data_IF_104534621841
#
_entry.id   IF_104534621841
#
_cell.length_a   1.000
_cell.length_b   1.000
_cell.length_c   1.000
_cell.angle_alpha   90.00
_cell.angle_beta   90.00
_cell.angle_gamma   90.00
#
_symmetry.space_group_name_H-M   'P 1'
#
loop_
_entity.id
_entity.type
_entity.pdbx_description
1 polymer ?
#
# COMPACT_ATOMS: atom_id res chain seq x y z
N UNK A 1 -13.93 6.75 54.35
CA UNK A 1 -15.10 6.67 52.96
C UNK A 1 -13.78 7.99 51.91
N UNK A 2 -13.67 8.81 52.37
CA UNK A 2 -12.76 9.56 51.47
C UNK A 2 -11.57 9.38 50.67
N UNK A 3 -10.96 9.00 51.26
CA UNK A 3 -9.65 8.05 50.86
C UNK A 3 -9.83 7.20 49.91
N UNK A 4 -10.43 6.29 49.70
CA UNK A 4 -10.99 5.37 48.85
C UNK A 4 -10.99 5.81 47.58
N UNK A 5 -11.98 7.66 47.27
CA UNK A 5 -12.15 8.17 46.37
C UNK A 5 -11.12 8.45 45.91
N UNK A 6 -9.92 9.19 46.18
CA UNK A 6 -8.79 9.21 45.92
C UNK A 6 -8.50 8.35 45.66
N UNK A 7 -8.49 7.13 45.76
CA UNK A 7 -6.93 6.23 45.27
C UNK A 7 -7.57 5.47 44.39
N UNK A 8 -8.83 5.34 43.98
CA UNK A 8 -9.44 4.97 42.80
C UNK A 8 -9.32 6.40 41.61
N UNK A 9 -9.22 7.70 41.62
CA UNK A 9 -8.75 8.16 40.79
C UNK A 9 -7.55 8.68 40.58
N UNK A 10 -6.86 8.12 41.33
CA UNK A 10 -5.00 8.27 41.01
C UNK A 10 -5.32 7.17 39.94
N UNK A 11 -5.43 5.86 40.22
CA UNK A 11 -5.35 5.10 38.69
C UNK A 11 -6.04 5.28 37.95
N UNK A 12 -7.46 5.79 37.74
CA UNK A 12 -7.43 6.29 36.60
C UNK A 12 -6.78 7.54 35.55
N UNK A 13 -5.74 8.05 36.51
CA UNK A 13 -5.19 9.19 35.53
C UNK A 13 -3.65 8.17 34.85
N UNK A 14 -3.45 7.20 35.78
CA UNK A 14 -2.38 6.36 34.54
C UNK A 14 -2.76 5.56 34.16
N UNK A 15 -3.79 5.28 33.23
CA UNK A 15 -4.25 4.24 32.37
C UNK A 15 -4.39 5.48 31.21
N UNK A 16 -4.64 6.95 31.49
CA UNK A 16 -4.09 7.54 30.02
C UNK A 16 -2.82 7.84 29.22
N UNK A 17 -1.97 7.36 30.26
CA UNK A 17 -0.61 7.79 29.63
C UNK A 17 -0.03 6.63 28.72
N UNK A 18 -1.06 5.79 28.58
CA UNK A 18 -0.69 4.31 27.40
C UNK A 18 -0.61 4.93 25.95
N UNK A 19 0.47 4.89 25.17
CA UNK A 19 0.16 4.29 23.73
C UNK A 19 0.62 5.81 22.48
N UNK A 20 1.64 6.61 22.99
CA UNK A 20 1.74 7.54 22.09
C UNK A 20 3.38 7.11 21.31
N UNK A 21 3.05 6.12 20.65
CA UNK A 21 4.35 5.97 19.66
C UNK A 21 4.80 6.59 19.08
N UNK A 22 6.00 6.93 19.03
CA UNK A 22 6.68 7.65 17.76
C UNK A 22 6.56 7.49 16.50
N UNK A 23 5.32 7.89 16.08
CA UNK A 23 5.13 7.97 13.97
C UNK A 23 6.33 8.73 13.52
N UNK A 24 7.42 7.40 12.92
CA UNK A 24 8.18 7.43 12.38
C UNK A 24 7.90 8.47 11.18
N UNK A 25 8.88 9.02 10.82
CA UNK A 25 8.20 9.32 9.14
C UNK A 25 8.51 8.57 8.24
N UNK A 26 7.23 8.50 7.17
CA UNK A 26 7.58 7.17 6.05
C UNK A 26 8.52 7.98 5.01
N UNK A 27 9.06 6.73 4.76
CA UNK A 27 10.44 6.85 4.12
C UNK A 27 10.17 7.62 2.86
N UNK A 28 9.77 8.72 1.94
CA UNK A 28 9.69 9.11 0.36
C UNK A 28 10.33 8.23 -1.05
N UNK A 29 9.23 7.85 -1.66
CA UNK A 29 9.94 7.31 -2.76
C UNK A 29 9.34 7.63 -4.10
N UNK A 30 9.98 8.25 -4.63
CA UNK A 30 9.34 8.46 -6.14
C UNK A 30 9.98 8.46 -7.11
N UNK A 31 9.72 7.22 -8.17
CA UNK A 31 10.61 7.33 -9.27
C UNK A 31 9.52 6.70 -10.24
N UNK A 32 9.03 7.45 -11.27
CA UNK A 32 7.69 6.73 -11.97
C UNK A 32 8.27 6.39 -13.07
N UNK A 33 7.55 5.15 -13.25
CA UNK A 33 7.59 3.90 -14.45
C UNK A 33 8.28 4.26 -15.77
N UNK A 34 9.08 4.12 -15.78
CA UNK A 34 10.24 4.17 -17.45
C UNK A 34 9.30 3.57 -18.42
N UNK A 35 9.07 4.38 -19.23
CA UNK A 35 8.25 4.12 -20.47
C UNK A 35 9.81 3.62 -21.64
N UNK A 36 10.19 2.62 -21.56
CA UNK A 36 11.14 2.57 -22.71
C UNK A 36 11.18 0.69 -22.77
N UNK A 37 10.47 0.21 -23.66
CA UNK A 37 10.55 -1.27 -24.33
C UNK A 37 12.34 -1.47 -25.34
N UNK A 38 13.14 -1.37 -25.00
CA UNK A 38 14.17 -1.92 -25.81
C UNK A 38 14.18 -3.51 -25.75
N UNK A 39 13.61 -4.03 -26.19
CA UNK A 39 14.44 -5.60 -26.89
C UNK A 39 15.79 -5.56 -27.24
N UNK A 40 16.87 -6.26 -26.87
CA UNK A 40 18.11 -6.43 -26.57
C UNK A 40 18.47 -8.14 -25.75
N UNK A 41 19.03 -8.76 -27.36
CA UNK A 41 19.23 -10.11 -26.38
C UNK A 41 20.77 -9.97 -26.35
N UNK A 42 21.31 -10.20 -24.85
CA UNK A 42 22.73 -10.49 -24.80
C UNK A 42 23.12 -10.61 -23.59
N UNK A 43 23.96 -11.87 -23.04
CA UNK A 43 24.57 -12.61 -22.23
C UNK A 43 24.50 -12.36 -20.63
N UNK A 44 23.72 -12.92 -20.00
CA UNK A 44 23.72 -12.95 -18.58
C UNK A 44 25.49 -13.08 -17.98
N UNK A 45 25.72 -11.81 -17.99
CA UNK A 45 26.59 -11.07 -17.16
C UNK A 45 26.43 -11.09 -15.48
N UNK A 46 26.92 -12.05 -14.55
CA UNK A 46 26.60 -11.97 -13.27
C UNK A 46 27.98 -11.04 -12.71
N UNK A 47 27.10 -9.83 -12.00
CA UNK A 47 28.31 -8.93 -12.19
C UNK A 47 27.84 -7.81 -11.17
N UNK A 48 26.57 -8.08 -10.72
CA UNK A 48 25.60 -7.01 -9.96
C UNK A 48 25.13 -7.10 -8.79
N UNK A 49 25.39 -8.13 -7.92
CA UNK A 49 24.62 -8.71 -6.95
C UNK A 49 25.29 -8.49 -5.43
N UNK A 50 26.92 -8.02 -5.65
CA UNK A 50 27.54 -7.55 -4.60
C UNK A 50 27.72 -6.29 -4.16
N UNK A 51 27.24 -5.31 -5.02
CA UNK A 51 27.39 -4.05 -4.78
C UNK A 51 26.08 -3.23 -4.08
N UNK A 52 25.48 -3.77 -3.67
CA UNK A 52 23.92 -3.73 -3.09
C UNK A 52 23.89 -3.49 -1.47
N UNK A 53 25.39 -4.11 -0.68
CA UNK A 53 25.02 -4.46 0.30
C UNK A 53 24.14 -3.52 1.41
N UNK A 54 23.61 -2.09 1.26
CA UNK A 54 23.13 -1.03 2.51
C UNK A 54 22.17 -0.36 2.16
N UNK A 55 21.39 -0.96 0.83
CA UNK A 55 19.70 -0.86 0.80
C UNK A 55 19.19 -1.03 1.93
N UNK A 56 18.33 0.29 2.36
CA UNK A 56 17.06 -0.05 3.60
C UNK A 56 16.26 -1.18 3.03
N UNK A 57 16.23 -2.16 3.93
CA UNK A 57 14.96 -3.25 3.68
C UNK A 57 14.12 -2.89 5.02
N UNK A 58 12.90 -2.39 4.45
CA UNK A 58 11.85 -2.43 5.45
C UNK A 58 11.04 -3.09 5.25
N UNK A 59 10.34 -4.02 6.71
CA UNK A 59 9.67 -4.79 7.31
C UNK A 59 8.04 -4.61 7.12
N UNK A 60 7.27 -4.65 6.62
CA UNK A 60 6.15 -4.95 6.73
C UNK A 60 5.91 -5.98 7.40
N UNK A 61 4.68 -6.17 8.69
CA UNK A 61 3.91 -7.12 8.91
C UNK A 61 2.56 -7.46 7.87
N UNK A 62 2.05 -8.78 8.06
CA UNK A 62 0.46 -8.90 7.01
C UNK A 62 -0.15 -9.99 7.68
N UNK A 63 -1.26 -9.70 8.06
CA UNK A 63 -2.16 -10.71 8.15
C UNK A 63 -2.83 -11.47 7.25
N UNK A 64 -2.72 -12.82 7.39
CA UNK A 64 -3.62 -13.94 6.10
C UNK A 64 -4.99 -14.32 6.61
N UNK A 65 -5.44 -14.16 5.89
CA UNK A 65 -6.69 -14.36 5.70
C UNK A 65 -7.44 -14.61 4.19
N UNK A 66 -8.20 -16.24 4.36
CA UNK A 66 -8.90 -16.32 2.84
C UNK A 66 -7.63 -17.17 1.78
N UNK A 67 -6.48 -16.99 2.25
CA UNK A 67 -5.58 -17.78 1.54
C UNK A 67 -4.86 -16.32 0.93
N UNK A 68 -4.88 -15.34 1.68
CA UNK A 68 -4.28 -13.91 0.78
C UNK A 68 -3.82 -13.14 1.77
N UNK A 69 -2.91 -12.30 1.84
CA UNK A 69 -2.08 -11.48 2.56
C UNK A 69 -2.49 -10.18 2.58
N UNK A 70 -2.87 -9.71 3.90
CA UNK A 70 -3.23 -8.07 3.78
C UNK A 70 -2.22 -7.25 4.45
N UNK A 71 -1.88 -6.63 3.95
CA UNK A 71 -1.35 -5.08 4.62
C UNK A 71 -2.43 -3.80 4.67
N UNK A 72 -1.33 -3.14 6.16
CA UNK A 72 -1.99 -1.91 6.10
C UNK A 72 -1.53 -0.86 5.33
N UNK A 73 -2.81 0.53 4.75
CA UNK A 73 -1.92 1.12 3.81
C UNK A 73 -3.21 2.40 3.53
N UNK A 74 -2.30 3.17 4.10
CA UNK A 74 -3.21 4.68 4.35
C UNK A 74 -3.70 5.21 2.30
N UNK A 75 -4.60 5.73 2.48
CA UNK A 75 -4.89 6.59 1.00
C UNK A 75 -5.30 7.70 1.51
N UNK A 76 -4.67 8.63 0.95
CA UNK A 76 -4.70 10.10 1.00
C UNK A 76 -5.16 10.55 2.62
N UNK A 77 -4.85 9.57 3.05
CA UNK A 77 -4.83 9.79 4.92
C UNK A 77 -6.11 9.05 5.69
N UNK A 78 -6.59 8.20 4.74
CA UNK A 78 -7.68 7.05 5.23
C UNK A 78 -7.22 5.76 5.19
N UNK A 79 -7.13 5.32 6.26
CA UNK A 79 -7.03 3.83 6.55
C UNK A 79 -7.25 2.75 6.19
N UNK A 80 -7.02 1.28 5.22
CA UNK A 80 -7.51 0.19 4.36
C UNK A 80 -6.71 -0.67 4.81
N UNK A 81 -7.26 -1.91 4.47
CA UNK A 81 -6.05 -3.05 4.53
C UNK A 81 -6.69 -3.36 3.21
N UNK A 82 -5.36 -3.59 2.34
CA UNK A 82 -5.35 -4.04 1.30
C UNK A 82 -4.57 -5.56 0.70
N UNK A 83 -5.18 -6.47 0.36
CA UNK A 83 -4.29 -7.38 -0.52
C UNK A 83 -2.95 -7.29 -1.36
N UNK A 84 -1.68 -7.68 -0.72
CA UNK A 84 -0.72 -7.70 -1.65
C UNK A 84 -1.08 -8.86 -2.35
N UNK A 85 -1.08 -8.20 -4.06
CA UNK A 85 -0.95 -8.52 -5.38
C UNK A 85 -0.14 -8.44 -6.66
N UNK A 86 0.33 -9.62 -6.40
CA UNK A 86 1.89 -9.31 -7.54
C UNK A 86 1.23 -9.51 -8.91
N UNK A 87 -0.24 -10.14 -9.07
CA UNK A 87 -0.90 -10.42 -10.37
C UNK A 87 -1.78 -9.38 -10.80
N UNK A 88 -1.96 -8.18 -9.74
CA UNK A 88 -2.73 -6.75 -10.40
C UNK A 88 -1.43 -5.92 -11.21
N UNK A 89 -1.54 -5.49 -12.14
CA UNK A 89 -1.35 -4.65 -12.82
C UNK A 89 -1.37 -3.00 -12.49
N UNK A 90 -2.00 -2.66 -11.01
CA UNK A 90 -2.29 -1.75 -10.86
C UNK A 90 -2.88 -1.56 -9.38
N UNK A 91 -2.79 -0.91 -8.71
CA UNK A 91 -3.73 -0.57 -7.45
C UNK A 91 -4.73 -1.00 -7.94
N UNK A 92 -5.97 -1.47 -7.08
CA UNK A 92 -7.42 -1.33 -7.35
C UNK A 92 -8.39 -1.52 -5.81
N UNK A 93 -9.34 -0.40 -6.18
CA UNK A 93 -9.90 0.10 -5.29
C UNK A 93 -11.62 -0.34 -5.89
N UNK A 94 -12.60 -1.01 -4.98
CA UNK A 94 -13.95 -0.76 -5.62
C UNK A 94 -14.86 0.77 -5.90
N UNK A 95 -15.56 0.50 -6.50
CA UNK A 95 -15.97 1.96 -6.74
C UNK A 95 -16.96 2.21 -5.33
N UNK A 96 -17.32 1.49 -3.99
CA UNK A 96 -18.00 1.86 -2.80
C UNK A 96 -16.74 2.59 -2.04
N UNK A 97 -15.40 2.18 -2.08
CA UNK A 97 -14.10 2.93 -1.49
C UNK A 97 -14.17 4.49 -2.26
N UNK A 98 -14.12 3.89 -3.68
CA UNK A 98 -14.14 5.64 -4.19
C UNK A 98 -14.92 6.25 -4.04
N UNK A 99 -16.09 5.77 -3.54
CA UNK A 99 -17.11 6.68 -3.43
C UNK A 99 -16.70 7.70 -1.99
N UNK A 100 -16.75 6.50 -1.13
CA UNK A 100 -16.61 6.79 0.19
C UNK A 100 -15.17 8.07 0.26
N UNK A 101 -14.79 7.87 -0.32
CA UNK A 101 -13.10 8.60 -0.74
C UNK A 101 -13.68 9.78 -1.00
N UNK A 102 -14.02 9.84 -2.15
CA UNK A 102 -14.80 11.24 -2.81
C UNK A 102 -15.96 12.06 -1.70
N UNK A 103 -16.91 11.18 -0.86
CA UNK A 103 -17.82 12.11 -0.17
C UNK A 103 -16.82 12.75 1.28
N UNK A 104 -16.14 11.92 1.35
CA UNK A 104 -15.15 12.06 2.66
C UNK A 104 -14.29 13.60 2.30
N UNK A 105 -14.09 14.35 1.01
CA UNK A 105 -12.81 14.92 0.18
C UNK A 105 -11.46 14.31 0.45
N UNK A 106 -11.34 13.09 0.65
CA UNK A 106 -9.76 12.33 0.07
C UNK A 106 -9.82 12.10 -1.40
N UNK A 107 -10.53 11.78 -2.09
CA UNK A 107 -10.06 11.96 -3.51
C UNK A 107 -11.63 13.53 -4.29
N UNK A 108 -10.85 13.84 -4.60
CA UNK A 108 -11.29 15.08 -6.01
C UNK A 108 -11.69 14.81 -7.35
N UNK A 109 -12.24 16.34 -7.37
CA UNK A 109 -12.50 15.90 -9.37
C UNK A 109 -11.42 16.05 -10.36
N UNK A 110 -10.40 16.32 -9.72
CA UNK A 110 -9.15 16.55 -10.07
C UNK A 110 -8.36 15.47 -10.21
N UNK A 111 -8.59 14.41 -9.29
CA UNK A 111 -8.21 13.51 -8.81
C UNK A 111 -8.67 12.07 -9.93
N UNK A 112 -9.85 12.11 -10.99
CA UNK A 112 -10.22 11.76 -11.65
C UNK A 112 -9.62 11.65 -12.94
N UNK A 113 -9.02 10.62 -13.18
CA UNK A 113 -8.54 10.73 -15.05
C UNK A 113 -9.14 10.08 -16.21
N UNK A 114 -10.03 9.34 -15.59
CA UNK A 114 -10.83 8.98 -16.89
C UNK A 114 -11.01 7.32 -16.27
N UNK A 115 -11.04 6.89 -18.32
CA UNK A 115 -11.11 5.24 -18.19
C UNK A 115 -10.21 4.53 -18.96
N UNK A 116 -9.75 3.12 -18.28
CA UNK A 116 -8.70 2.59 -18.88
C UNK A 116 -9.80 1.06 -19.26
N UNK A 117 -8.59 -0.15 -19.87
CA UNK A 117 -9.17 -1.32 -20.15
C UNK A 117 -8.36 -2.04 -19.53
N UNK A 118 -8.74 -3.06 -18.83
CA UNK A 118 -7.97 -3.71 -18.00
C UNK A 118 -8.20 -5.53 -18.73
N UNK A 119 -6.95 -6.26 -18.92
CA UNK A 119 -7.82 -8.36 -18.82
C UNK A 119 -6.94 -8.80 -17.82
N UNK A 120 -8.84 -9.24 -17.27
CA UNK A 120 -8.53 -9.94 -16.05
C UNK A 120 -7.89 -11.29 -15.94
N UNK A 121 -7.49 -11.63 -15.09
CA UNK A 121 -7.50 -13.94 -15.25
C UNK A 121 -7.67 -14.40 -15.95
N UNK A 122 -9.08 -14.35 -15.97
CA UNK A 122 -9.91 -15.04 -17.38
C UNK A 122 -9.68 -14.56 -18.93
N UNK A 123 -9.28 -13.28 -18.80
CA UNK A 123 -8.33 -13.23 -20.33
C UNK A 123 -9.42 -12.15 -21.19
N UNK A 124 -10.89 -11.86 -20.44
CA UNK A 124 -11.60 -10.90 -20.47
C UNK A 124 -11.20 -9.22 -20.71
N UNK A 125 -11.51 -8.63 -21.25
CA UNK A 125 -11.40 -7.16 -21.26
C UNK A 125 -12.42 -6.30 -20.45
N UNK A 126 -12.60 -5.34 -19.64
CA UNK A 126 -13.46 -4.73 -18.42
C UNK A 126 -13.18 -3.28 -18.48
N UNK A 127 -13.56 -2.40 -18.99
CA UNK A 127 -13.54 -1.32 -18.62
C UNK A 127 -13.99 -0.12 -17.80
N UNK A 128 -12.63 0.41 -16.84
CA UNK A 128 -12.70 0.80 -15.11
C UNK A 128 -12.43 2.30 -15.09
N UNK A 129 -12.82 2.81 -14.20
CA UNK A 129 -12.46 4.33 -14.23
C UNK A 129 -11.16 4.58 -13.58
N UNK A 130 -10.40 5.17 -13.87
CA UNK A 130 -9.17 5.49 -13.56
C UNK A 130 -9.46 6.50 -12.33
N UNK A 131 -7.94 6.89 -11.39
CA UNK A 131 -7.64 7.96 -10.32
C UNK A 131 -6.51 7.85 -10.06
N UNK A 132 -5.98 8.94 -9.57
CA UNK A 132 -4.72 9.15 -8.54
C UNK A 132 -4.77 9.50 -7.58
N UNK A 133 -4.65 8.73 -7.10
CA UNK A 133 -3.87 8.18 -5.37
C UNK A 133 -2.99 9.32 -4.93
N UNK A 134 -3.19 10.45 -4.76
CA UNK A 134 -1.94 11.42 -4.18
C UNK A 134 -1.04 10.81 -3.22
N UNK A 135 -1.39 10.11 -2.30
CA UNK A 135 -0.49 9.34 -1.40
C UNK A 135 -1.04 7.87 -1.13
N UNK A 136 -0.23 7.28 -1.14
CA UNK A 136 -0.28 5.48 -1.00
C UNK A 136 0.92 5.17 0.35
N UNK A 137 0.43 4.64 1.36
CA UNK A 137 1.73 4.98 2.44
C UNK A 137 1.10 3.17 3.24
N UNK A 138 2.39 2.25 3.04
CA UNK A 138 1.93 1.12 3.48
C UNK A 138 2.78 0.96 4.74
N UNK A 139 1.94 0.78 5.68
CA UNK A 139 2.44 0.54 7.26
C UNK A 139 3.11 1.73 8.08
N UNK A 140 2.61 2.77 7.38
CA UNK A 140 3.28 4.00 7.63
C UNK A 140 4.61 4.54 8.01
N UNK A 141 4.86 3.46 6.81
CA UNK A 141 6.57 3.75 6.59
C UNK A 141 7.16 3.21 5.31
N UNK A 142 6.42 3.25 4.04
CA UNK A 142 6.42 2.97 2.85
C UNK A 142 5.39 4.36 2.32
N UNK A 143 6.20 5.73 1.23
CA UNK A 143 5.36 6.04 0.98
C UNK A 143 5.45 6.69 -0.47
N UNK A 144 4.48 6.67 -1.28
CA UNK A 144 4.13 6.83 -2.58
C UNK A 144 3.14 7.84 -3.11
N UNK A 145 3.76 8.74 -4.24
CA UNK A 145 2.78 9.45 -4.75
C UNK A 145 2.03 9.33 -5.90
N UNK A 146 1.24 10.23 -5.92
CA UNK A 146 0.95 10.08 -7.85
C UNK A 146 0.63 8.34 -8.39
N UNK A 147 0.14 7.86 -6.87
CA UNK A 147 0.04 5.86 -7.12
C UNK A 147 -1.62 6.30 -8.81
N UNK A 148 -1.53 5.58 -9.81
CA UNK A 148 -3.08 5.39 -10.71
C UNK A 148 -3.56 4.00 -9.81
N UNK A 149 -5.12 4.18 -9.54
CA UNK A 149 -5.86 3.18 -8.70
C UNK A 149 -6.86 2.86 -9.98
N UNK A 150 -7.29 1.93 -10.23
CA UNK A 150 -7.91 1.28 -11.37
C UNK A 150 -9.44 1.08 -10.30
N UNK A 151 -10.37 1.94 -10.63
CA UNK A 151 -12.10 1.38 -9.87
C UNK A 151 -12.79 0.54 -10.25
N UNK A 152 -12.88 -0.84 -9.90
CA UNK A 152 -14.04 -1.59 -10.31
C UNK A 152 -15.37 -1.00 -9.89
N UNK A 153 -16.34 -1.51 -10.83
CA UNK A 153 -17.54 -1.20 -11.30
C UNK A 153 -18.06 -2.07 -9.91
N UNK A 154 -17.56 -2.81 -10.01
CA UNK A 154 -17.98 -3.96 -7.93
C UNK A 154 -17.97 -3.23 -6.87
N UNK A 155 -18.79 -3.02 -6.35
CA UNK A 155 -18.79 -2.43 -4.57
C UNK A 155 -18.18 -3.59 -4.22
N UNK A 156 -18.20 -5.01 -4.38
CA UNK A 156 -17.34 -5.99 -3.42
C UNK A 156 -16.10 -6.28 -3.52
N UNK A 157 -15.71 -5.50 -4.62
CA UNK A 157 -14.31 -5.76 -5.50
C UNK A 157 -13.05 -6.00 -4.23
N UNK A 158 -12.35 -6.82 -4.25
CA UNK A 158 -10.75 -6.83 -3.30
C UNK A 158 -10.36 -5.46 -3.42
N UNK A 159 -9.90 -5.00 -2.18
CA UNK A 159 -8.60 -4.19 -2.16
C UNK A 159 -7.20 -4.37 -2.48
N UNK A 160 -6.89 -4.61 -3.97
CA UNK A 160 -5.67 -4.89 -4.36
C UNK A 160 -4.19 -3.88 -4.06
N UNK A 161 -3.44 -4.14 -3.73
CA UNK A 161 -1.81 -3.43 -4.08
C UNK A 161 -0.90 -4.54 -4.64
N UNK A 162 -1.55 -3.47 -6.30
CA UNK A 162 -0.43 -4.54 -7.26
C UNK A 162 0.76 -3.66 -7.58
N UNK A 163 1.23 -4.05 -9.16
CA UNK A 163 2.29 -3.48 -9.24
C UNK A 163 2.39 -1.98 -9.57
N UNK A 164 1.94 -1.44 -9.87
CA UNK A 164 1.70 0.43 -9.82
C UNK A 164 2.34 0.79 -8.53
N UNK A 165 2.04 0.12 -7.91
CA UNK A 165 3.07 0.11 -6.01
C UNK A 165 4.30 -0.79 -6.19
N UNK A 166 4.25 -1.62 -6.30
CA UNK A 166 5.13 -2.69 -6.36
C UNK A 166 6.23 -2.51 -7.25
N UNK A 167 6.06 -2.29 -8.07
CA UNK A 167 7.16 -2.19 -9.09
C UNK A 167 7.90 -0.88 -8.81
N UNK A 168 7.69 0.01 -7.97
CA UNK A 168 8.18 1.37 -7.30
C UNK A 168 9.43 0.94 -6.53
N UNK A 169 9.07 0.16 -5.85
CA UNK A 169 10.18 -0.73 -5.03
C UNK A 169 11.86 -1.17 -5.68
N UNK A 170 12.82 -1.60 -5.57
CA UNK A 170 13.98 -2.15 -5.83
C UNK A 170 13.43 -3.77 -6.02
N UNK A 171 13.02 -4.40 -4.71
CA UNK A 171 12.77 -5.51 -4.62
C UNK A 171 11.77 -6.18 -3.43
N UNK A 172 11.26 -7.05 -3.56
CA UNK A 172 10.65 -7.68 -2.32
C UNK A 172 10.65 -8.60 -2.09
N UNK A 173 10.66 -9.32 -0.66
CA UNK A 173 10.14 -10.99 -0.76
C UNK A 173 9.49 -10.85 0.57
N UNK A 174 8.56 -12.38 0.33
CA UNK A 174 7.71 -13.00 1.27
C UNK A 174 8.17 -13.33 2.59
N UNK A 175 8.45 -13.39 3.71
CA UNK A 175 9.00 -13.85 5.12
C UNK A 175 7.66 -14.74 5.27
N UNK A 176 6.67 -15.92 5.19
CA UNK A 176 6.11 -16.79 5.98
C UNK A 176 6.16 -16.89 6.72
N UNK A 177 7.43 -17.37 7.26
CA UNK A 177 7.34 -17.56 8.83
C UNK A 177 7.29 -16.70 9.75
N UNK A 178 7.86 -15.09 9.86
CA UNK A 178 7.96 -14.14 10.64
C UNK A 178 6.39 -13.74 10.27
N UNK A 179 5.79 -13.48 9.31
CA UNK A 179 4.55 -12.87 8.48
C UNK A 179 4.94 -11.58 8.22
N UNK A 180 6.08 -11.28 7.24
CA UNK A 180 6.48 -10.07 6.47
C UNK A 180 6.49 -10.24 5.30
N UNK A 181 6.89 -8.71 4.98
CA UNK A 181 6.88 -8.33 3.38
C UNK A 181 8.40 -7.54 3.30
N UNK A 182 9.41 -7.83 3.29
CA UNK A 182 10.47 -7.33 3.16
C UNK A 182 10.62 -6.50 1.98
N UNK A 183 10.57 -5.36 2.21
CA UNK A 183 10.97 -4.37 0.44
C UNK A 183 12.03 -3.91 1.25
N UNK A 184 12.93 -3.70 -0.37
CA UNK A 184 14.32 -3.04 -0.25
C UNK A 184 13.93 -1.93 -1.52
N UNK A 185 14.10 -0.94 -0.68
CA UNK A 185 13.91 0.45 -1.68
C UNK A 185 15.04 0.91 -2.70
N UNK A 186 14.63 1.42 -4.02
CA UNK A 186 15.89 1.87 -4.22
C UNK A 186 17.01 3.06 -3.86
#
# INVERSE_FOLDING_TARGET
MKCLKYLLCLCAVMLLMSCAGEKKNPVFYDNPPDSETEETSGDYETSDYNNLSDAEIISVPFTEEGGVKFVDVSVNGFGFKMIFDTGCSSTLISVAEANYLYQRGYLTNEDILGVSQSQIADGSIVENMVVNLKEVIIDDQIKCTDVQATVSANNNAPLLLGNEVLDRVAAYAVDNENKTINFKLR
#
